data_IF_380041250217
#
_entry.id   IF_380041250217
#
_cell.length_a   1.000
_cell.length_b   1.000
_cell.length_c   1.000
_cell.angle_alpha   90.00
_cell.angle_beta   90.00
_cell.angle_gamma   90.00
#
_symmetry.space_group_name_H-M   'P 1'
#
loop_
_entity.id
_entity.type
_entity.pdbx_description
1 polymer ?
#
# COMPACT_ATOMS: atom_id res chain seq x y z
N UNK A 1 -3.52 -7.35 -15.57
CA UNK A 1 -2.65 -6.10 -15.02
C UNK A 1 -2.95 -6.48 -13.66
N UNK A 2 -1.49 -5.84 -12.81
CA UNK A 2 -1.03 -6.02 -11.75
C UNK A 2 -2.00 -5.31 -10.72
N UNK A 3 -2.58 -5.04 -9.77
CA UNK A 3 -2.94 -4.26 -8.88
C UNK A 3 -2.46 -3.13 -8.75
N UNK A 4 -3.47 -2.18 -8.55
CA UNK A 4 -2.83 -0.40 -7.87
C UNK A 4 -3.62 -0.04 -6.62
N UNK A 5 -2.25 0.76 -5.57
CA UNK A 5 -2.97 0.80 -4.88
C UNK A 5 -2.77 2.14 -4.88
N UNK A 6 -3.91 3.08 -5.15
CA UNK A 6 -3.87 4.68 -5.35
C UNK A 6 -3.60 5.65 -4.05
N UNK A 7 -2.93 5.88 -3.21
CA UNK A 7 -2.87 6.77 -2.04
C UNK A 7 -3.05 8.24 -2.50
N UNK A 8 -4.30 8.78 -1.98
CA UNK A 8 -4.81 9.76 -2.63
C UNK A 8 -4.69 10.76 -1.72
N UNK A 9 -3.95 10.34 -0.61
CA UNK A 9 -3.91 11.60 1.10
C UNK A 9 -4.34 12.45 0.81
N UNK A 10 -4.37 13.84 0.67
CA UNK A 10 -5.35 14.68 1.14
C UNK A 10 -5.23 15.66 0.14
N UNK A 11 -5.33 15.44 -1.24
CA UNK A 11 -5.16 16.69 -2.14
C UNK A 11 -6.44 16.80 -2.82
N UNK A 12 -7.46 16.32 -2.35
CA UNK A 12 -8.73 16.76 -3.41
C UNK A 12 -10.16 17.26 -2.10
N UNK A 13 -10.38 18.26 -2.66
CA UNK A 13 -11.79 18.56 -2.05
C UNK A 13 -12.94 18.14 -2.48
N UNK A 14 -14.28 17.85 -1.96
CA UNK A 14 -15.49 16.80 -2.02
C UNK A 14 -15.91 17.11 -4.03
N UNK A 15 -15.84 18.52 -4.38
CA UNK A 15 -16.17 18.48 -6.03
C UNK A 15 -15.23 17.63 -6.72
N UNK A 16 -13.76 17.78 -6.20
CA UNK A 16 -13.00 17.09 -7.04
C UNK A 16 -13.15 15.44 -6.64
N UNK A 17 -13.45 14.67 -5.71
CA UNK A 17 -13.77 13.62 -5.16
C UNK A 17 -14.59 13.21 -5.70
N UNK A 18 -15.94 13.97 -6.20
CA UNK A 18 -17.07 13.40 -6.99
C UNK A 18 -16.71 13.51 -8.45
N UNK A 19 -15.90 13.72 -8.94
CA UNK A 19 -15.57 14.37 -10.40
C UNK A 19 -14.60 12.64 -10.87
N UNK A 20 -13.81 12.66 -9.52
CA UNK A 20 -12.98 11.17 -9.28
C UNK A 20 -13.65 10.29 -9.97
N UNK A 21 -14.86 10.45 -8.65
CA UNK A 21 -15.52 8.65 -8.84
C UNK A 21 -16.03 8.89 -10.43
N UNK A 22 -16.61 9.51 -10.56
CA UNK A 22 -17.36 9.54 -11.96
C UNK A 22 -16.26 9.18 -13.27
N UNK A 23 -14.91 9.51 -12.78
CA UNK A 23 -14.15 9.00 -14.14
C UNK A 23 -13.57 7.58 -13.93
N UNK A 24 -13.47 7.10 -12.63
CA UNK A 24 -13.09 5.93 -12.37
C UNK A 24 -14.73 5.12 -12.69
N UNK A 25 -15.22 5.00 -12.68
CA UNK A 25 -16.66 4.45 -12.48
C UNK A 25 -16.44 4.11 -14.14
N UNK A 26 -16.02 4.98 -15.14
CA UNK A 26 -16.22 4.75 -16.57
C UNK A 26 -15.52 3.15 -17.33
N UNK A 27 -14.25 3.02 -16.27
CA UNK A 27 -13.16 1.80 -16.34
C UNK A 27 -13.34 0.38 -15.43
N UNK A 28 -12.99 -0.09 -15.71
CA UNK A 28 -12.49 -1.48 -15.25
C UNK A 28 -10.67 -2.10 -15.20
N UNK A 29 -10.56 -1.61 -14.09
CA UNK A 29 -9.48 -1.75 -13.66
C UNK A 29 -9.15 -2.14 -12.06
N UNK A 30 -8.38 -3.09 -11.83
CA UNK A 30 -7.61 -3.83 -10.56
C UNK A 30 -7.17 -2.51 -9.49
N UNK A 31 -7.96 -1.75 -9.59
CA UNK A 31 -7.56 -0.58 -8.84
C UNK A 31 -8.05 -0.41 -7.11
N UNK A 32 -7.30 -0.66 -5.99
CA UNK A 32 -7.64 0.18 -4.83
C UNK A 32 -7.75 1.24 -4.44
N UNK A 33 -8.49 2.54 -4.15
CA UNK A 33 -8.14 3.53 -3.65
C UNK A 33 -8.31 3.83 -2.01
N UNK A 34 -7.22 4.80 -2.05
CA UNK A 34 -7.09 5.17 -0.71
C UNK A 34 -7.78 7.02 -0.01
N UNK A 35 -8.99 7.28 -0.28
CA UNK A 35 -8.84 8.31 -0.04
C UNK A 35 -8.82 8.87 1.27
N UNK A 36 -9.16 10.70 1.57
CA UNK A 36 -9.10 10.89 2.72
C UNK A 36 -10.49 10.22 4.04
N UNK A 37 -10.29 9.99 4.66
CA UNK A 37 -11.07 9.07 5.34
C UNK A 37 -12.90 10.11 5.21
N UNK A 38 -12.69 11.34 5.08
CA UNK A 38 -13.77 12.20 5.15
C UNK A 38 -15.18 11.62 3.59
N UNK A 39 -13.92 11.38 2.93
CA UNK A 39 -14.63 11.00 1.48
C UNK A 39 -15.04 9.34 1.13
N UNK A 40 -14.31 8.74 2.27
CA UNK A 40 -14.85 7.16 2.10
C UNK A 40 -16.30 7.06 1.98
N UNK A 41 -17.08 7.71 2.90
CA UNK A 41 -18.69 7.14 1.88
C UNK A 41 -19.30 7.96 0.75
N UNK A 42 -18.67 8.93 0.61
CA UNK A 42 -18.83 9.26 -0.61
C UNK A 42 -18.10 8.39 -2.06
N UNK A 43 -17.21 7.89 -1.78
CA UNK A 43 -16.20 7.11 -2.94
C UNK A 43 -16.36 5.60 -2.91
N UNK A 44 -17.81 4.92 -2.24
CA UNK A 44 -18.37 3.49 -2.72
C UNK A 44 -18.92 3.47 -3.89
N UNK A 45 -18.06 2.72 -4.25
CA UNK A 45 -18.53 1.70 -5.78
C UNK A 45 -18.26 0.48 -5.85
N UNK A 46 -18.89 -0.63 -7.18
CA UNK A 46 -18.26 -1.89 -7.48
C UNK A 46 -17.22 -1.79 -8.31
N UNK A 47 -16.83 -0.68 -8.64
CA UNK A 47 -15.74 -1.13 -10.02
C UNK A 47 -14.30 -0.63 -9.27
N UNK A 48 -14.28 -0.43 -8.06
CA UNK A 48 -13.03 -0.60 -7.39
C UNK A 48 -13.11 -0.56 -6.12
N UNK A 49 -11.93 -1.10 -5.21
CA UNK A 49 -12.10 -1.20 -3.62
C UNK A 49 -11.68 0.23 -3.22
N UNK A 50 -11.99 0.22 -1.63
CA UNK A 50 -11.52 0.87 -1.08
C UNK A 50 -10.49 0.51 0.70
N UNK A 51 -9.57 1.38 0.11
CA UNK A 51 -8.77 1.51 1.35
C UNK A 51 -8.23 2.56 2.63
N UNK A 52 -8.58 2.28 3.87
CA UNK A 52 -8.17 2.86 4.40
C UNK A 52 -6.97 3.69 4.89
N UNK A 53 -6.28 4.90 4.59
CA UNK A 53 -5.28 5.72 4.68
C UNK A 53 -4.60 5.49 6.39
N UNK A 54 -5.13 4.78 7.27
CA UNK A 54 -4.84 4.64 8.50
C UNK A 54 -6.07 3.57 9.55
N UNK A 55 -5.93 3.15 10.48
CA UNK A 55 -6.74 2.73 11.52
C UNK A 55 -6.49 3.03 12.64
N UNK A 56 -7.55 3.35 13.69
CA UNK A 56 -7.04 2.98 14.87
C UNK A 56 -6.13 2.03 15.46
N UNK A 57 -5.59 2.12 16.96
CA UNK A 57 -4.32 1.11 17.63
C UNK A 57 -5.36 0.17 18.35
N UNK A 58 -6.44 0.74 18.76
CA UNK A 58 -7.38 -0.33 19.58
C UNK A 58 -8.95 -0.15 19.58
N UNK A 59 -9.75 -0.72 20.30
CA UNK A 59 -11.46 -0.66 20.25
C UNK A 59 -11.72 0.66 21.05
N UNK A 60 -10.98 1.25 21.59
CA UNK A 60 -11.19 2.42 22.41
C UNK A 60 -10.46 3.63 21.45
N UNK A 61 -11.20 4.26 20.41
CA UNK A 61 -10.78 4.97 19.70
C UNK A 61 -10.85 6.41 20.41
N UNK A 62 -9.92 6.74 19.83
CA UNK A 62 -9.41 8.51 20.35
C UNK A 62 -10.09 9.52 19.60
N UNK A 63 -10.31 11.00 19.99
CA UNK A 63 -11.00 11.66 18.84
C UNK A 63 -9.79 11.67 17.67
N UNK A 64 -10.68 11.76 16.77
CA UNK A 64 -9.71 11.37 15.20
C UNK A 64 -9.45 10.05 14.87
N UNK A 65 -9.35 8.90 15.80
CA UNK A 65 -9.34 8.21 15.10
C UNK A 65 -10.18 7.40 14.23
N UNK A 66 -9.60 5.78 13.12
CA UNK A 66 -10.67 5.74 12.45
C UNK A 66 -11.05 4.08 13.20
N UNK A 67 -12.17 3.59 13.24
CA UNK A 67 -12.03 2.71 13.93
C UNK A 67 -12.53 1.43 12.42
N UNK A 68 -12.34 0.36 13.13
CA UNK A 68 -12.48 -0.91 11.98
C UNK A 68 -13.61 -1.12 11.97
N UNK A 69 -14.43 -0.90 12.94
CA UNK A 69 -16.16 -0.83 12.56
C UNK A 69 -16.66 0.24 12.20
N UNK A 70 -16.15 1.12 12.34
CA UNK A 70 -16.72 2.32 11.29
C UNK A 70 -16.61 1.87 9.67
N UNK A 71 -15.39 2.07 9.24
CA UNK A 71 -14.49 1.70 8.14
C UNK A 71 -15.30 0.58 7.55
N UNK A 72 -15.83 -0.50 8.14
CA UNK A 72 -16.10 -1.74 7.71
C UNK A 72 -17.47 -1.63 7.25
N UNK A 73 -18.43 -0.80 8.15
CA UNK A 73 -19.83 -0.48 7.71
C UNK A 73 -19.76 0.38 6.74
N UNK A 74 -18.55 1.76 6.84
CA UNK A 74 -18.87 1.92 5.20
C UNK A 74 -18.34 0.97 3.71
N UNK A 75 -17.93 -0.40 4.15
CA UNK A 75 -17.82 -1.37 3.23
C UNK A 75 -16.29 -0.78 2.94
N UNK A 76 -15.64 -0.59 3.68
CA UNK A 76 -14.26 -0.81 3.59
C UNK A 76 -12.97 -1.64 3.90
N UNK A 77 -12.60 -2.84 3.46
CA UNK A 77 -11.72 -4.00 3.37
C UNK A 77 -10.43 -4.28 3.76
N UNK A 78 -9.80 -2.50 3.54
CA UNK A 78 -8.35 -2.96 3.67
C UNK A 78 -8.21 -1.94 4.30
N UNK A 79 -6.91 -1.42 5.02
CA UNK A 79 -6.37 -0.41 5.52
C UNK A 79 -4.71 -0.29 5.21
N UNK A 80 -4.07 0.97 5.10
CA UNK A 80 -2.79 0.80 5.23
C UNK A 80 -2.03 1.04 6.54
N UNK A 81 -1.14 0.49 6.62
CA UNK A 81 -0.44 0.55 8.26
C UNK A 81 1.09 0.80 7.77
N UNK A 82 1.44 2.20 8.80
CA UNK A 82 2.70 2.75 8.63
C UNK A 82 3.26 3.76 7.75
N UNK A 83 2.67 4.30 7.33
CA UNK A 83 2.88 5.44 5.79
C UNK A 83 3.81 6.00 6.65
N UNK A 84 4.86 6.79 6.08
CA UNK A 84 5.81 7.25 6.51
C UNK A 84 5.68 9.02 7.21
N UNK A 85 4.38 9.42 6.66
CA UNK A 85 3.72 10.58 7.07
C UNK A 85 3.53 10.62 8.37
N UNK A 86 2.62 9.72 8.79
CA UNK A 86 2.05 9.13 9.70
C UNK A 86 3.34 9.15 11.20
N UNK A 87 4.25 9.05 10.63
CA UNK A 87 5.58 8.92 11.81
C UNK A 87 5.30 7.78 13.08
N UNK A 88 4.45 6.58 12.94
CA UNK A 88 3.76 5.80 13.89
C UNK A 88 5.21 4.79 14.69
N UNK A 89 5.10 4.99 15.66
CA UNK A 89 6.54 4.09 16.13
C UNK A 89 5.90 2.37 16.11
N UNK A 90 6.88 1.63 16.09
CA UNK A 90 6.66 -0.05 15.55
C UNK A 90 5.69 -0.39 16.63
N UNK A 91 5.64 -0.06 18.03
CA UNK A 91 4.44 -0.92 19.03
C UNK A 91 3.05 -0.29 18.43
N UNK A 92 2.82 0.76 17.95
CA UNK A 92 1.81 1.23 17.56
C UNK A 92 1.60 0.65 16.05
N UNK A 93 1.93 0.59 15.38
CA UNK A 93 2.22 -0.13 13.56
C UNK A 93 1.58 -1.63 14.46
N UNK A 94 2.03 -2.23 15.26
CA UNK A 94 1.71 -3.69 15.58
C UNK A 94 0.37 -3.71 16.36
N UNK A 95 -0.15 -2.37 17.32
CA UNK A 95 -1.30 -2.03 17.69
C UNK A 95 -2.59 -2.14 16.44
N UNK A 96 -2.33 -0.98 15.33
CA UNK A 96 -2.99 -1.16 14.06
C UNK A 96 -3.09 -2.37 13.22
N UNK A 97 -2.39 -3.33 13.07
CA UNK A 97 -1.97 -4.44 12.59
C UNK A 97 -3.19 -5.56 13.10
N UNK A 98 -2.99 -5.48 14.47
CA UNK A 98 -3.61 -6.79 15.13
C UNK A 98 -4.96 -6.54 15.24
N UNK A 99 -5.60 -4.86 15.12
CA UNK A 99 -6.86 -4.20 15.26
C UNK A 99 -7.56 -4.40 14.31
N UNK A 100 -6.92 -4.35 13.25
CA UNK A 100 -6.79 -4.41 11.60
C UNK A 100 -7.61 -6.01 11.01
N UNK A 101 -6.11 -6.83 11.54
CA UNK A 101 -6.91 -8.41 11.59
C UNK A 101 -7.75 -8.97 12.28
N UNK A 102 -8.08 -8.39 13.78
CA UNK A 102 -9.12 -8.81 14.75
C UNK A 102 -10.42 -8.96 13.84
N UNK A 103 -10.66 -7.30 13.00
CA UNK A 103 -11.98 -6.81 12.34
C UNK A 103 -11.61 -7.64 10.49
N UNK A 104 -10.53 -9.40 10.36
CA UNK A 104 -10.76 -9.41 9.42
C UNK A 104 -10.34 -8.60 8.06
N UNK A 105 -9.75 -7.38 8.12
CA UNK A 105 -9.49 -6.77 6.77
C UNK A 105 -8.17 -6.79 6.46
N UNK A 106 -8.00 -6.73 5.05
CA UNK A 106 -6.50 -6.96 4.38
C UNK A 106 -5.72 -6.06 4.50
N UNK A 107 -4.12 -5.79 5.10
CA UNK A 107 -3.69 -4.62 5.84
C UNK A 107 -2.50 -4.93 4.31
N UNK A 108 -1.97 -3.43 3.90
CA UNK A 108 -0.89 -3.31 3.26
C UNK A 108 -0.21 -3.04 4.04
N UNK A 109 0.82 -3.13 5.09
CA UNK A 109 2.12 -2.70 5.67
C UNK A 109 3.43 -2.33 4.66
N UNK A 110 3.53 -1.14 5.05
CA UNK A 110 4.27 -0.22 4.43
C UNK A 110 5.60 -0.51 4.99
N UNK A 111 6.98 -1.10 4.55
CA UNK A 111 8.09 -1.42 5.24
C UNK A 111 8.94 0.26 4.32
N UNK A 112 9.81 0.29 4.88
CA UNK A 112 10.37 1.33 4.69
C UNK A 112 12.07 1.84 5.33
N UNK A 113 13.23 1.66 4.66
CA UNK A 113 14.39 2.34 4.83
C UNK A 113 14.25 3.75 4.49
N UNK A 114 15.43 4.29 5.61
CA UNK A 114 15.78 6.07 5.95
C UNK A 114 17.06 6.07 4.77
N UNK A 115 18.00 5.53 4.41
CA UNK A 115 18.73 5.76 3.55
C UNK A 115 19.00 4.66 2.25
N UNK A 116 19.40 5.43 1.30
CA UNK A 116 19.80 4.87 0.30
C UNK A 116 21.21 3.95 0.54
N UNK A 117 20.93 2.83 0.11
CA UNK A 117 22.12 1.53 0.17
C UNK A 117 22.54 1.45 -1.14
N UNK A 118 23.76 1.33 -1.61
CA UNK A 118 23.75 0.45 -3.03
C UNK A 118 23.37 -1.03 -3.15
N UNK A 119 23.82 -1.52 -1.75
CA UNK A 119 23.48 -2.73 -1.57
C UNK A 119 22.44 -4.04 -1.37
N UNK A 120 21.96 -4.21 -2.26
CA UNK A 120 20.32 -4.94 -2.63
C UNK A 120 20.58 -5.85 -1.15
N UNK A 121 21.32 -6.90 -1.14
CA UNK A 121 21.19 -7.76 -0.16
C UNK A 121 20.97 -7.07 0.99
N UNK A 122 21.99 -6.44 1.74
CA UNK A 122 22.03 -5.71 2.83
C UNK A 122 20.84 -5.06 3.04
N UNK A 123 19.82 -4.45 1.86
CA UNK A 123 18.42 -4.00 1.90
C UNK A 123 17.57 -4.38 2.19
N UNK A 124 17.51 -6.33 1.35
CA UNK A 124 16.79 -6.74 1.58
C UNK A 124 16.65 -7.76 2.75
N UNK A 125 17.73 -7.47 3.66
CA UNK A 125 17.90 -8.27 4.92
C UNK A 125 17.46 -7.63 5.54
N UNK A 126 17.36 -6.17 5.69
CA UNK A 126 16.91 -4.78 6.43
C UNK A 126 15.18 -5.33 6.51
N UNK A 127 14.50 -5.46 5.16
CA UNK A 127 13.71 -5.59 4.98
C UNK A 127 13.09 -6.90 5.49
N UNK A 128 13.49 -7.45 5.66
CA UNK A 128 13.27 -9.58 5.94
C UNK A 128 13.55 -9.49 7.60
N UNK A 129 13.84 -8.17 7.91
CA UNK A 129 14.00 -8.31 9.40
C UNK A 129 12.65 -7.59 9.92
N UNK A 130 12.27 -6.62 9.28
CA UNK A 130 11.08 -6.29 9.35
C UNK A 130 10.02 -6.96 9.50
N UNK A 131 9.53 -7.54 8.57
CA UNK A 131 8.84 -9.04 8.33
C UNK A 131 9.26 -9.72 9.41
N UNK A 132 10.11 -10.32 9.84
CA UNK A 132 10.31 -11.17 10.76
C UNK A 132 9.46 -10.17 12.30
N UNK A 133 9.60 -9.25 12.56
CA UNK A 133 9.40 -8.63 13.63
C UNK A 133 7.71 -8.17 13.85
N UNK A 134 7.38 -8.13 12.15
CA UNK A 134 5.94 -7.79 12.31
C UNK A 134 5.44 -8.85 12.34
N UNK A 135 5.96 -10.15 12.16
CA UNK A 135 5.29 -11.65 11.84
C UNK A 135 5.28 -12.72 13.05
N UNK A 136 6.55 -12.23 14.05
CA UNK A 136 6.07 -12.45 15.09
C UNK A 136 5.16 -11.97 16.14
N UNK A 137 4.16 -11.36 15.90
CA UNK A 137 3.40 -10.75 16.39
C UNK A 137 2.04 -11.05 15.70
N UNK A 138 2.20 -11.98 14.48
CA UNK A 138 0.61 -12.20 13.75
C UNK A 138 0.26 -13.86 13.98
N UNK A 139 -0.81 -14.42 13.66
CA UNK A 139 -0.95 -16.11 13.59
C UNK A 139 -0.72 -16.02 12.29
N UNK A 140 -0.21 -17.30 11.84
CA UNK A 140 -0.25 -18.04 10.91
C UNK A 140 -1.48 -18.05 9.80
N UNK A 141 -2.61 -18.03 10.81
CA UNK A 141 -4.17 -17.78 9.93
C UNK A 141 -4.30 -16.89 9.64
N UNK A 142 -3.64 -15.90 9.85
CA UNK A 142 -3.77 -14.44 9.48
C UNK A 142 -2.87 -13.38 7.77
N UNK A 143 -1.84 -14.60 7.56
CA UNK A 143 -1.11 -14.45 6.70
C UNK A 143 -1.37 -13.78 4.81
N UNK A 144 -2.63 -14.91 4.91
CA UNK A 144 -3.03 -14.50 4.22
C UNK A 144 -3.74 -12.50 3.88
N UNK A 145 -4.08 -12.44 4.38
CA UNK A 145 -4.43 -10.68 4.92
C UNK A 145 -3.63 -10.11 4.77
N UNK A 146 -2.19 -10.45 4.84
CA UNK A 146 -0.87 -9.00 4.57
C UNK A 146 0.01 -9.18 3.47
N UNK A 147 -0.44 -7.89 3.36
CA UNK A 147 0.65 -7.39 1.87
C UNK A 147 1.83 -6.69 2.54
N UNK A 148 3.05 -6.88 1.96
CA UNK A 148 4.16 -5.70 2.39
C UNK A 148 4.21 -5.33 1.30
N UNK A 149 4.57 -3.88 1.63
CA UNK A 149 5.01 -2.30 0.80
C UNK A 149 5.95 -2.39 0.80
N UNK A 150 7.14 -2.41 -0.09
CA UNK A 150 8.55 -1.53 0.40
C UNK A 150 8.19 -0.23 -0.45
N UNK A 151 8.25 1.23 0.61
CA UNK A 151 8.09 2.39 0.40
C UNK A 151 9.50 3.17 1.03
N UNK A 152 10.72 2.85 0.10
CA UNK A 152 11.71 3.99 0.44
C UNK A 152 11.26 5.21 1.12
N UNK A 153 11.49 5.76 2.31
CA UNK A 153 11.61 6.96 2.68
C UNK A 153 12.00 8.35 2.20
N UNK A 154 13.95 7.85 1.43
CA UNK A 154 14.55 8.87 1.22
C UNK A 154 13.83 9.34 -0.32
N UNK A 155 13.49 8.14 -1.49
CA UNK A 155 12.98 8.03 -2.50
C UNK A 155 11.84 9.41 -2.45
N UNK A 156 11.21 9.49 -1.61
CA UNK A 156 9.79 10.28 -1.31
C UNK A 156 10.01 11.92 -1.73
N UNK A 157 11.50 11.97 -0.87
CA UNK A 157 12.14 13.52 -1.06
C UNK A 157 12.46 13.66 -2.86
N UNK A 158 13.06 12.57 -3.29
CA UNK A 158 13.90 12.39 -4.95
C UNK A 158 12.82 12.59 -5.55
N UNK A 159 11.46 11.92 -5.37
CA UNK A 159 10.36 12.02 -6.45
C UNK A 159 11.32 10.94 -7.63
N UNK A 160 12.18 10.01 -7.35
CA UNK A 160 12.76 9.66 -8.69
C UNK A 160 13.02 7.48 -7.86
N UNK A 161 12.22 6.88 -8.73
CA UNK A 161 12.11 5.38 -7.96
C UNK A 161 13.52 4.98 -8.00
N UNK A 162 13.66 3.62 -7.33
CA UNK A 162 15.14 3.35 -7.26
C UNK A 162 14.39 2.44 -8.54
N UNK A 163 15.72 1.77 -9.37
CA UNK A 163 16.14 1.42 -10.76
C UNK A 163 15.57 -0.15 -10.19
N UNK A 164 14.66 -0.29 -11.51
CA UNK A 164 14.12 -1.76 -11.22
C UNK A 164 15.02 -3.01 -11.17
N UNK A 165 15.92 -2.95 -11.62
CA UNK A 165 16.85 -3.96 -11.58
C UNK A 165 16.87 -4.44 -10.15
N UNK A 166 17.37 -2.83 -9.49
CA UNK A 166 17.73 -3.03 -8.21
C UNK A 166 16.51 -3.47 -7.29
N UNK A 167 15.08 -3.15 -7.66
CA UNK A 167 14.40 -3.89 -7.03
C UNK A 167 13.89 -5.24 -6.83
N UNK A 168 13.80 -5.72 -8.37
CA UNK A 168 13.83 -7.04 -8.42
C UNK A 168 14.64 -8.12 -7.71
N UNK A 169 16.05 -7.60 -7.66
CA UNK A 169 16.95 -8.27 -6.65
C UNK A 169 16.67 -8.58 -5.21
N UNK A 170 16.34 -6.94 -4.64
CA UNK A 170 15.59 -7.03 -3.64
C UNK A 170 14.39 -7.96 -2.84
N UNK A 171 13.59 -8.00 -3.97
CA UNK A 171 12.40 -8.45 -3.74
C UNK A 171 12.66 -9.92 -4.35
N UNK A 172 13.39 -10.69 -5.34
CA UNK A 172 14.15 -11.70 -5.72
C UNK A 172 14.37 -12.46 -3.90
N UNK A 173 15.31 -11.88 -3.25
CA UNK A 173 15.86 -12.16 -2.18
C UNK A 173 15.14 -12.44 -1.20
N UNK A 174 13.98 -11.17 -1.00
CA UNK A 174 12.82 -11.27 0.35
C UNK A 174 12.20 -12.44 0.24
N UNK A 175 11.67 -13.10 -0.99
CA UNK A 175 10.84 -14.01 -1.24
C UNK A 175 12.00 -15.27 -1.27
N UNK A 176 12.88 -15.62 -1.31
CA UNK A 176 13.29 -16.46 -1.16
C UNK A 176 13.80 -17.18 0.24
N UNK A 177 14.29 -16.02 0.90
CA UNK A 177 14.30 -16.10 2.38
C UNK A 177 12.99 -16.28 3.32
N UNK A 178 11.94 -15.28 3.36
CA UNK A 178 10.64 -15.53 3.14
C UNK A 178 10.17 -17.19 3.38
N UNK A 179 10.35 -17.60 2.07
CA UNK A 179 9.77 -19.02 1.38
C UNK A 179 10.59 -19.92 2.33
N UNK A 180 11.89 -19.59 2.51
CA UNK A 180 12.50 -20.51 3.05
C UNK A 180 12.34 -20.75 4.46
N UNK A 181 12.18 -19.37 5.35
CA UNK A 181 11.86 -19.45 6.82
C UNK A 181 10.57 -20.02 7.34
N UNK A 182 9.33 -19.15 6.41
CA UNK A 182 8.24 -19.47 6.60
C UNK A 182 6.96 -20.35 6.06
N UNK A 183 7.60 -20.58 4.73
CA UNK A 183 7.30 -21.67 4.24
C UNK A 183 5.97 -20.93 3.28
N UNK A 184 5.67 -19.75 3.23
CA UNK A 184 4.36 -18.79 2.38
C UNK A 184 5.47 -17.79 1.67
N UNK A 185 4.36 -17.74 0.39
CA UNK A 185 4.65 -16.30 0.06
C UNK A 185 3.87 -15.31 -0.07
N UNK A 186 4.69 -14.12 0.51
CA UNK A 186 3.76 -12.95 0.63
C UNK A 186 3.95 -11.46 -0.42
N UNK A 187 2.84 -11.67 -1.04
CA UNK A 187 2.60 -10.38 -1.41
C UNK A 187 3.44 -8.99 -1.89
N UNK A 188 3.89 -9.19 -2.77
CA UNK A 188 5.38 -7.74 -1.84
C UNK A 188 5.29 -6.59 -3.01
N UNK A 189 4.47 -5.59 -2.54
CA UNK A 189 4.31 -4.21 -3.30
C UNK A 189 5.29 -3.42 -3.65
N UNK A 190 5.69 -2.77 -4.49
CA UNK A 190 6.74 -1.40 -4.23
C UNK A 190 5.86 0.35 -4.58
N UNK A 191 6.16 0.74 -3.97
CA UNK A 191 5.68 2.47 -3.91
C UNK A 191 6.78 3.13 -3.63
N UNK A 192 7.16 4.15 -4.20
CA UNK A 192 7.87 5.31 -4.42
C UNK A 192 8.61 5.78 -5.69
N UNK A 193 8.09 6.74 -5.89
CA UNK A 193 8.69 8.04 -7.36
C UNK A 193 8.05 7.35 -8.35
N UNK A 194 7.19 6.31 -8.20
CA UNK A 194 6.44 6.48 -9.64
C UNK A 194 5.80 7.29 -10.41
N UNK A 195 6.11 7.22 -11.25
CA UNK A 195 4.62 7.83 -12.15
C UNK A 195 4.80 7.55 -14.00
N UNK A 196 3.92 8.61 -14.67
CA UNK A 196 3.64 7.80 -15.96
C UNK A 196 5.13 7.49 -16.53
N UNK A 197 6.06 7.80 -16.56
CA UNK A 197 7.04 7.57 -17.42
C UNK A 197 8.06 6.62 -16.90
N UNK A 198 7.92 5.96 -15.76
CA UNK A 198 8.89 4.85 -15.07
C UNK A 198 7.75 3.66 -15.07
N UNK A 199 7.10 4.02 -14.80
CA UNK A 199 5.95 3.12 -13.96
C UNK A 199 5.53 1.52 -14.96
N UNK A 200 5.89 1.35 -16.27
CA UNK A 200 5.80 0.25 -16.82
C UNK A 200 6.50 -1.17 -16.92
N UNK A 201 8.16 -0.43 -16.51
CA UNK A 201 8.93 -1.74 -16.30
C UNK A 201 8.82 -2.06 -14.92
N UNK A 202 7.72 -1.56 -13.93
CA UNK A 202 7.29 -2.26 -12.61
C UNK A 202 6.29 -2.74 -12.94
N UNK A 203 5.37 -2.45 -14.04
CA UNK A 203 4.06 -3.30 -14.19
C UNK A 203 4.55 -4.36 -14.87
N UNK A 204 5.57 -4.53 -15.70
CA UNK A 204 6.14 -6.04 -16.71
C UNK A 204 6.75 -6.66 -15.66
N UNK A 205 7.52 -6.11 -14.43
CA UNK A 205 8.29 -7.13 -13.81
C UNK A 205 7.61 -8.18 -13.02
N UNK A 206 7.76 -9.34 -13.11
CA UNK A 206 7.31 -10.91 -12.25
C UNK A 206 7.46 -10.88 -11.14
N UNK A 207 8.45 -10.05 -10.45
CA UNK A 207 8.91 -10.28 -9.25
C UNK A 207 7.91 -9.48 -8.49
N UNK A 208 7.54 -8.07 -8.48
CA UNK A 208 6.49 -7.13 -8.24
C UNK A 208 5.09 -7.73 -7.85
N UNK A 209 4.44 -7.87 -7.16
CA UNK A 209 3.19 -8.42 -7.34
C UNK A 209 1.86 -7.28 -7.02
N UNK A 210 2.63 -6.16 -7.05
CA UNK A 210 1.37 -4.78 -7.24
C UNK A 210 2.33 -3.66 -6.50
N UNK A 211 1.78 -2.26 -7.22
CA UNK A 211 2.71 -0.93 -6.83
C UNK A 211 1.52 0.08 -6.25
N UNK A 212 2.13 0.70 -5.05
CA UNK A 212 1.45 2.16 -4.33
C UNK A 212 1.89 3.32 -4.78
N UNK A 213 0.86 3.89 -5.65
CA UNK A 213 1.03 5.23 -6.19
C UNK A 213 0.38 5.98 -5.91
N UNK A 214 1.09 7.47 -5.42
CA UNK A 214 0.33 8.78 -4.91
C UNK A 214 0.01 10.02 -5.77
N UNK A 215 1.48 10.33 -5.95
CA UNK A 215 1.57 11.82 -7.11
C UNK A 215 0.69 11.59 -8.04
N UNK A 216 1.22 10.42 -8.85
CA UNK A 216 0.47 9.74 -10.31
C UNK A 216 -0.69 9.82 -10.49
N UNK A 217 -1.53 9.15 -8.93
CA UNK A 217 -3.19 9.30 -8.84
C UNK A 217 -4.00 10.30 -8.48
N UNK A 218 -2.88 11.52 -8.39
CA UNK A 218 -3.72 12.56 -7.98
C UNK A 218 -5.04 13.16 -9.05
N UNK A 219 -4.21 12.99 -10.19
CA UNK A 219 -5.21 13.22 -11.82
C UNK A 219 -5.77 11.88 -12.20
N UNK A 220 -7.61 11.43 -12.17
CA UNK A 220 -7.94 10.23 -12.38
C UNK A 220 -7.88 10.22 -14.11
N UNK A 221 -7.86 11.26 -14.41
CA UNK A 221 -7.96 11.26 -15.83
C UNK A 221 -6.73 10.79 -16.51
N UNK A 222 -5.70 11.23 -15.98
CA UNK A 222 -4.08 11.01 -16.38
C UNK A 222 -4.20 9.35 -15.89
N UNK A 223 -4.65 9.34 -14.87
CA UNK A 223 -4.26 7.99 -14.19
C UNK A 223 -5.11 6.62 -15.50
N UNK A 224 -5.96 7.02 -15.87
CA UNK A 224 -7.13 6.13 -16.74
C UNK A 224 -6.74 5.91 -18.04
N UNK A 225 -6.21 7.66 -18.42
CA UNK A 225 -5.67 7.45 -20.06
C UNK A 225 -4.56 6.72 -20.13
N UNK A 226 -3.71 6.62 -19.04
CA UNK A 226 -2.48 5.89 -18.93
C UNK A 226 -3.05 4.28 -18.72
N UNK A 227 -3.51 3.76 -18.36
CA UNK A 227 -3.90 2.19 -17.96
C UNK A 227 -4.84 1.89 -19.00
N UNK A 228 -5.81 2.75 -19.73
CA UNK A 228 -6.25 2.22 -20.80
C UNK A 228 -5.04 1.73 -22.29
N UNK A 229 -4.10 3.12 -22.45
CA UNK A 229 -2.78 2.86 -22.85
C UNK A 229 -2.09 1.29 -22.94
N UNK A 230 -2.41 0.69 -21.74
CA UNK A 230 -1.62 -0.40 -21.33
C UNK A 230 -2.29 -1.48 -21.31
N UNK A 231 -3.26 -1.66 -21.87
CA UNK A 231 -4.26 -2.50 -22.65
C UNK A 231 -4.39 -3.13 -23.69
#
# INVERSE_FOLDING_TARGET
>A
MKPLLCNLKSYHDLKEMLEYKKILESVDFPITLCPSAMFIPVMHSKKYALCSQDIAPSFECKTADMSARALKSLGVQSCLIGHIDLKNRFEEKMEKLQNALKHKMMVYFLLSDTKQDSDYQYTSEKLVGQIRAVLSKVSRSDYSRIVFVYAPSWVLDQGIPLDIEMIENIFQRMKEVIKEELSYDFPLYYGGGLNKKNLKPFLDSTLIDGLLISKFSKNPQELVNFLTSMQ
#
